data_IF_073828901128
#
_entry.id   IF_073828901128
#
_cell.length_a   1.000
_cell.length_b   1.000
_cell.length_c   1.000
_cell.angle_alpha   90.00
_cell.angle_beta   90.00
_cell.angle_gamma   90.00
#
_symmetry.space_group_name_H-M   'P 1'
#
loop_
_entity.id
_entity.type
_entity.pdbx_description
1 polymer ?
#
# COMPACT_ATOMS: atom_id res chain seq x y z
N UNK A 1 10.21 5.75 -10.56
CA UNK A 1 9.66 5.36 -9.33
C UNK A 1 7.49 4.78 -9.17
N UNK A 2 7.39 6.18 -9.51
CA UNK A 2 5.65 6.44 -8.95
C UNK A 2 4.85 5.77 -10.22
N UNK A 3 5.59 6.13 -11.38
CA UNK A 3 5.37 5.13 -12.63
C UNK A 3 4.80 3.73 -12.72
N UNK A 4 6.03 3.10 -12.06
CA UNK A 4 6.16 1.81 -12.10
C UNK A 4 5.15 1.19 -10.80
N UNK A 5 5.03 1.75 -10.37
CA UNK A 5 3.78 1.37 -8.99
C UNK A 5 2.31 1.54 -9.30
N UNK A 6 1.83 2.18 -9.94
CA UNK A 6 0.91 2.94 -10.53
C UNK A 6 0.49 1.69 -11.62
N UNK A 7 1.61 1.06 -12.75
CA UNK A 7 1.42 0.63 -13.49
C UNK A 7 1.25 -0.84 -12.50
N UNK A 8 1.66 -1.24 -11.48
CA UNK A 8 1.53 -2.34 -10.68
C UNK A 8 -0.11 -2.38 -10.35
N UNK A 9 -0.17 -1.13 -9.97
CA UNK A 9 -1.92 -1.59 -9.46
C UNK A 9 -2.76 -1.22 -10.36
N UNK A 10 -2.88 -1.19 -11.90
CA UNK A 10 -3.36 -1.50 -12.66
C UNK A 10 -3.20 -2.72 -13.56
N UNK A 11 -2.14 -3.20 -13.48
CA UNK A 11 -2.08 -4.77 -13.49
C UNK A 11 -2.72 -5.50 -12.39
N UNK A 12 -2.60 -5.25 -11.15
CA UNK A 12 -3.79 -6.10 -10.13
C UNK A 12 -5.33 -5.88 -10.53
N UNK A 13 -5.69 -4.58 -10.77
CA UNK A 13 -7.01 -4.82 -11.12
C UNK A 13 -7.43 -5.64 -12.46
N UNK A 14 -6.42 -5.32 -13.49
CA UNK A 14 -6.63 -6.22 -15.01
C UNK A 14 -6.89 -7.79 -14.39
N UNK A 15 -5.58 -7.89 -13.60
CA UNK A 15 -5.62 -9.29 -13.04
C UNK A 15 -6.83 -10.30 -12.22
N UNK A 16 -7.39 -9.16 -11.51
CA UNK A 16 -8.08 -9.16 -10.45
C UNK A 16 -9.72 -9.77 -11.62
N UNK A 17 -9.73 -8.82 -12.70
CA UNK A 17 -11.06 -9.11 -14.24
C UNK A 17 -11.11 -10.16 -14.44
N UNK A 18 -9.89 -10.38 -14.82
CA UNK A 18 -9.39 -11.40 -15.79
C UNK A 18 -9.89 -13.35 -15.00
N UNK A 19 -9.41 -12.94 -13.38
CA UNK A 19 -9.39 -14.29 -13.02
C UNK A 19 -10.53 -14.19 -11.82
N UNK A 20 -11.37 -14.64 -12.02
CA UNK A 20 -12.73 -14.55 -11.34
C UNK A 20 -12.17 -15.62 -10.04
N UNK A 21 -11.79 -16.25 -10.42
CA UNK A 21 -11.87 -17.34 -9.23
C UNK A 21 -10.37 -17.44 -8.31
N UNK A 22 -9.60 -16.16 -8.23
CA UNK A 22 -8.78 -15.67 -7.57
C UNK A 22 -8.93 -14.19 -6.94
N UNK A 23 -8.78 -14.05 -5.68
CA UNK A 23 -8.25 -12.53 -4.71
C UNK A 23 -7.48 -11.94 -5.13
N UNK A 24 -7.39 -11.03 -5.93
CA UNK A 24 -6.06 -10.54 -6.07
C UNK A 24 -6.39 -8.96 -6.19
N UNK A 25 -5.36 -8.25 -4.74
CA UNK A 25 -5.51 -7.03 -4.10
C UNK A 25 -3.70 -6.73 -4.03
N UNK A 26 -3.63 -5.35 -4.11
CA UNK A 26 -2.42 -4.60 -3.80
C UNK A 26 -2.50 -3.70 -2.48
N UNK A 27 -1.02 -3.61 -2.06
CA UNK A 27 -1.37 -2.81 -0.83
C UNK A 27 0.14 -1.56 -0.76
N UNK A 28 0.35 -1.09 -0.11
CA UNK A 28 1.14 -0.19 0.61
C UNK A 28 1.65 -0.44 1.80
N UNK A 29 2.64 -0.61 2.28
CA UNK A 29 3.58 -1.30 3.49
C UNK A 29 3.23 0.65 3.73
N UNK A 30 3.39 2.10 3.59
CA UNK A 30 3.11 3.08 3.85
C UNK A 30 4.96 3.53 3.48
N UNK A 31 5.12 4.62 4.77
CA UNK A 31 6.81 5.09 4.35
C UNK A 31 7.11 4.65 5.91
N UNK A 32 8.39 3.30 5.68
CA UNK A 32 9.17 2.40 6.07
C UNK A 32 10.45 2.76 6.08
N UNK A 33 11.43 2.59 7.42
CA UNK A 33 12.51 3.01 7.36
C UNK A 33 13.19 1.41 6.66
N UNK A 34 14.05 1.36 5.78
CA UNK A 34 14.33 0.21 4.76
C UNK A 34 16.10 0.90 4.18
N UNK A 35 16.52 -0.10 3.48
CA UNK A 35 17.45 0.32 2.81
C UNK A 35 17.41 0.95 1.36
N UNK A 36 15.91 0.88 0.86
CA UNK A 36 15.83 1.96 -0.13
C UNK A 36 15.52 3.47 0.30
N UNK A 37 14.91 3.25 1.63
CA UNK A 37 14.53 5.14 2.12
C UNK A 37 15.71 5.95 2.59
N UNK A 38 16.97 4.71 3.01
CA UNK A 38 18.30 5.57 3.51
C UNK A 38 18.40 6.65 2.52
N UNK A 39 19.19 6.82 1.09
CA UNK A 39 19.71 7.83 0.73
C UNK A 39 18.37 8.85 0.66
N UNK A 40 17.59 9.33 0.93
CA UNK A 40 16.54 10.35 0.77
C UNK A 40 16.24 10.85 2.51
N UNK A 41 16.41 9.67 3.40
CA UNK A 41 17.17 9.89 4.87
C UNK A 41 18.02 10.80 5.05
N UNK A 42 19.05 10.45 4.50
CA UNK A 42 20.17 10.92 4.22
C UNK A 42 20.57 12.79 3.49
N UNK A 43 19.63 13.00 2.79
CA UNK A 43 19.97 13.72 1.89
C UNK A 43 19.11 14.89 2.57
N UNK A 44 17.76 14.52 3.51
CA UNK A 44 17.01 15.11 4.44
C UNK A 44 17.70 15.87 5.64
N UNK A 45 18.87 15.19 5.88
CA UNK A 45 19.59 15.31 7.50
C UNK A 45 18.61 15.30 8.47
N UNK A 46 17.70 14.28 8.74
CA UNK A 46 16.69 14.02 9.35
C UNK A 46 16.86 12.46 9.73
N UNK A 47 16.54 12.07 11.33
CA UNK A 47 16.40 10.50 11.14
C UNK A 47 14.84 9.81 10.81
N UNK A 48 14.72 8.80 10.52
CA UNK A 48 14.02 8.32 10.24
C UNK A 48 12.83 8.34 10.67
N UNK A 49 12.99 8.40 12.44
CA UNK A 49 11.52 8.71 13.31
C UNK A 49 11.72 9.99 13.18
N UNK A 50 12.15 11.28 12.75
CA UNK A 50 11.73 12.70 12.91
C UNK A 50 10.72 13.10 11.26
N UNK A 51 11.20 11.63 10.82
CA UNK A 51 10.61 11.70 9.13
C UNK A 51 9.66 11.05 9.43
N UNK A 52 9.09 10.48 10.21
CA UNK A 52 7.84 9.60 10.61
C UNK A 52 7.52 8.36 10.02
N UNK A 53 9.04 7.71 9.77
CA UNK A 53 8.71 6.39 9.30
C UNK A 53 8.88 5.37 10.24
N UNK A 54 7.79 4.31 10.03
CA UNK A 54 7.39 2.92 10.57
C UNK A 54 8.70 2.34 10.51
N UNK A 55 8.89 1.18 11.48
CA UNK A 55 9.84 0.13 11.36
C UNK A 55 9.39 -0.77 10.39
N UNK A 56 10.56 -1.82 10.09
CA UNK A 56 10.20 -2.86 8.94
C UNK A 56 9.17 -3.99 9.30
N UNK A 57 9.10 -3.80 10.55
CA UNK A 57 7.46 -5.08 10.90
C UNK A 57 6.35 -4.71 10.54
N UNK A 58 6.34 -3.38 10.78
CA UNK A 58 5.32 -2.26 10.27
C UNK A 58 4.78 -2.27 9.22
N UNK A 59 5.65 -2.84 8.83
CA UNK A 59 5.42 -2.33 6.74
C UNK A 59 4.55 -3.81 6.72
N UNK A 60 5.11 -4.83 6.83
CA UNK A 60 4.48 -6.10 6.85
C UNK A 60 2.61 -6.18 7.22
N UNK A 61 2.10 -5.25 7.83
CA UNK A 61 1.28 -5.19 8.57
C UNK A 61 -0.04 -5.39 7.50
N UNK A 62 0.15 -4.69 6.25
CA UNK A 62 -0.63 -4.58 5.08
C UNK A 62 -1.19 -5.72 4.31
N UNK A 63 0.08 -6.01 4.25
CA UNK A 63 0.51 -7.64 3.70
C UNK A 63 -0.44 -9.29 4.16
N UNK A 64 -0.11 -8.94 5.56
CA UNK A 64 -0.94 -9.96 6.36
C UNK A 64 -2.27 -9.46 6.29
N UNK A 65 -2.62 -8.30 6.47
CA UNK A 65 -4.05 -8.24 6.74
C UNK A 65 -4.69 -8.64 5.17
N UNK A 66 -4.43 -8.64 4.34
CA UNK A 66 -4.79 -9.37 2.77
C UNK A 66 -4.70 -10.55 2.47
N UNK A 67 -3.52 -11.15 3.55
CA UNK A 67 -3.70 -12.51 3.80
C UNK A 67 -4.72 -13.50 4.23
N UNK A 68 -4.70 -12.67 5.21
CA UNK A 68 -5.50 -13.10 6.50
C UNK A 68 -6.72 -13.10 6.38
N UNK A 69 -7.34 -11.95 6.29
CA UNK A 69 -8.89 -11.56 5.99
C UNK A 69 -9.56 -12.23 5.22
N UNK A 70 -10.77 -13.11 6.09
CA UNK A 70 -11.64 -13.88 4.71
C UNK A 70 -12.60 -13.12 3.74
N UNK A 71 -13.05 -11.97 4.48
CA UNK A 71 -13.94 -11.40 3.21
C UNK A 71 -13.16 -10.23 2.86
N UNK A 72 -12.91 -10.19 2.07
CA UNK A 72 -11.97 -9.29 1.01
C UNK A 72 -12.04 -9.42 -0.16
N UNK A 73 -12.56 -7.90 -0.45
CA UNK A 73 -13.14 -8.30 -2.38
C UNK A 73 -11.59 -8.15 -3.09
N UNK A 74 -11.88 -8.25 -4.30
CA UNK A 74 -10.72 -8.35 -5.34
C UNK A 74 -10.73 -7.31 -6.34
N UNK A 75 -9.61 -7.03 -6.52
CA UNK A 75 -9.33 -5.92 -7.28
C UNK A 75 -8.87 -4.49 -6.90
N UNK A 76 -8.84 -4.50 -5.70
CA UNK A 76 -8.93 -3.23 -4.97
C UNK A 76 -7.36 -2.80 -4.12
N UNK A 77 -7.18 -1.92 -3.87
CA UNK A 77 -5.58 -1.35 -3.66
C UNK A 77 -5.94 -0.81 -1.61
N UNK A 78 -4.81 -1.25 -1.29
CA UNK A 78 -5.16 -0.81 0.06
C UNK A 78 -4.13 -0.08 1.01
N UNK A 79 -4.56 0.62 1.94
CA UNK A 79 -3.46 1.60 2.70
C UNK A 79 -2.62 0.50 2.99
N UNK A 80 -2.12 1.70 4.16
CA UNK A 80 -0.62 1.22 5.55
C UNK A 80 -1.42 0.87 6.34
N UNK A 81 -2.39 1.21 6.30
CA UNK A 81 -3.62 1.39 7.53
C UNK A 81 -4.65 0.03 7.25
N UNK A 82 -4.77 -0.86 6.27
CA UNK A 82 -5.66 -1.87 5.91
C UNK A 82 -6.68 -1.41 5.36
N UNK A 83 -7.32 -0.44 5.13
CA UNK A 83 -8.06 0.19 4.65
C UNK A 83 -8.41 0.56 3.01
N UNK A 84 -9.17 0.49 2.17
CA UNK A 84 -9.17 0.45 1.18
C UNK A 84 -9.35 1.59 0.68
N UNK A 85 -8.42 1.89 -0.12
CA UNK A 85 -7.72 3.49 -0.81
C UNK A 85 -7.62 3.39 -2.15
N UNK A 86 -8.73 4.79 -2.92
CA UNK A 86 -8.16 4.64 -4.44
C UNK A 86 -7.22 5.10 -5.36
N UNK A 87 -7.20 4.60 -6.62
CA UNK A 87 -5.74 4.27 -7.05
C UNK A 87 -5.39 5.72 -7.69
N UNK A 88 -6.43 6.23 -7.96
CA UNK A 88 -5.81 7.91 -8.61
C UNK A 88 -6.05 9.12 -7.79
N UNK A 89 -5.75 9.13 -6.57
CA UNK A 89 -5.34 10.18 -5.80
C UNK A 89 -4.76 9.30 -4.03
N UNK A 90 -4.59 9.88 -3.37
CA UNK A 90 -3.41 9.88 -2.01
C UNK A 90 -5.16 9.61 -1.14
N UNK A 91 -4.86 9.27 -0.50
CA UNK A 91 -5.68 8.64 0.99
C UNK A 91 -4.66 8.62 2.30
N UNK A 92 -4.55 9.37 3.41
CA UNK A 92 -3.78 9.28 4.23
C UNK A 92 -4.13 8.21 5.33
N UNK A 93 -3.48 7.90 6.06
CA UNK A 93 -3.85 6.54 6.99
C UNK A 93 -4.34 7.16 8.21
N UNK A 94 -5.89 6.35 8.19
CA UNK A 94 -6.64 7.14 9.54
C UNK A 94 -7.85 7.82 8.83
N UNK A 95 -7.96 8.26 7.48
CA UNK A 95 -9.05 8.68 6.71
C UNK A 95 -10.35 7.70 6.78
N UNK A 96 -11.01 7.92 6.14
CA UNK A 96 -12.21 7.19 5.52
C UNK A 96 -12.12 5.82 4.28
N UNK A 97 -12.36 5.20 4.69
CA UNK A 97 -12.40 3.77 3.83
C UNK A 97 -13.08 4.80 2.27
N UNK A 98 -12.58 4.40 1.02
CA UNK A 98 -12.63 4.93 -0.09
C UNK A 98 -13.68 4.00 -0.57
N UNK A 99 -15.01 4.10 -1.01
CA UNK A 99 -16.29 3.45 -1.08
C UNK A 99 -16.36 3.38 -2.87
N UNK A 100 -15.54 3.84 -3.87
CA UNK A 100 -15.65 3.77 -5.02
C UNK A 100 -16.06 4.43 -5.46
N UNK A 101 -16.96 4.76 -6.47
CA UNK A 101 -16.97 5.83 -7.59
C UNK A 101 -18.34 5.55 -7.94
#
# INVERSE_FOLDING_TARGET
YGFSKACTNALTMYLASSHSNLIINSCTPGFIDTDLTQPYVAERGLTPIEMGMKKPIEGAVSSIHLLMEEKIGSGFYYGSDCVRSPLDRYRSPGDPAYQGD
#
